data_IF_069843710973
#
_entry.id   IF_069843710973
#
_cell.length_a   1.000
_cell.length_b   1.000
_cell.length_c   1.000
_cell.angle_alpha   90.00
_cell.angle_beta   90.00
_cell.angle_gamma   90.00
#
_symmetry.space_group_name_H-M   'P 1'
#
loop_
_entity.id
_entity.type
_entity.pdbx_description
1 polymer ?
#
# COMPACT_ATOMS: atom_id res chain seq x y z
N UNK A 1 29.87 -47.63 -42.41
CA UNK A 1 29.22 -46.80 -42.59
C UNK A 1 28.19 -46.51 -42.09
N UNK A 2 27.27 -48.19 -42.05
CA UNK A 2 25.78 -47.90 -41.57
C UNK A 2 25.26 -47.60 -39.94
N UNK A 3 26.92 -47.97 -39.60
CA UNK A 3 26.90 -48.26 -37.58
C UNK A 3 26.58 -46.00 -37.30
N UNK A 4 27.22 -45.62 -38.56
CA UNK A 4 26.96 -43.96 -37.81
C UNK A 4 26.10 -43.35 -38.12
N UNK A 5 25.52 -43.93 -39.39
CA UNK A 5 23.63 -43.00 -39.76
C UNK A 5 22.53 -43.57 -38.47
N UNK A 6 22.77 -44.36 -37.49
CA UNK A 6 22.07 -44.56 -36.39
C UNK A 6 21.81 -43.93 -35.03
N UNK A 7 23.59 -43.20 -34.97
CA UNK A 7 23.84 -42.21 -34.38
C UNK A 7 23.25 -41.05 -34.29
N UNK A 8 23.56 -40.59 -35.34
CA UNK A 8 22.44 -39.31 -35.90
C UNK A 8 21.24 -39.07 -35.90
N UNK A 9 20.67 -40.06 -36.00
CA UNK A 9 19.00 -39.85 -36.03
C UNK A 9 18.18 -40.21 -34.63
N UNK A 10 19.44 -40.83 -33.68
CA UNK A 10 18.93 -41.26 -32.29
C UNK A 10 19.22 -39.30 -31.63
N UNK A 11 20.53 -38.91 -31.97
CA UNK A 11 20.35 -36.99 -31.45
C UNK A 11 19.90 -36.45 -31.97
N UNK A 12 18.75 -36.67 -33.04
CA UNK A 12 17.77 -35.46 -33.86
C UNK A 12 16.67 -35.59 -32.69
N UNK A 13 16.20 -36.94 -32.33
CA UNK A 13 15.04 -37.38 -31.70
C UNK A 13 15.40 -36.33 -30.26
N UNK A 14 16.27 -36.09 -29.39
CA UNK A 14 16.39 -36.01 -28.41
C UNK A 14 16.16 -34.33 -28.31
N UNK A 15 15.81 -33.53 -29.38
CA UNK A 15 16.11 -32.29 -29.75
C UNK A 15 14.26 -32.11 -29.88
N UNK A 16 13.57 -33.01 -30.61
CA UNK A 16 12.06 -32.78 -30.61
C UNK A 16 11.10 -33.13 -29.66
N UNK A 17 11.90 -33.59 -28.57
CA UNK A 17 11.47 -33.82 -27.12
C UNK A 17 11.73 -32.58 -26.06
N UNK A 18 12.44 -31.45 -26.75
CA UNK A 18 12.46 -30.62 -26.24
C UNK A 18 11.19 -29.97 -26.44
N UNK A 19 10.61 -29.90 -25.16
CA UNK A 19 8.97 -29.33 -24.44
C UNK A 19 9.71 -28.18 -24.26
N UNK A 20 8.22 -27.21 -25.00
CA UNK A 20 8.49 -25.81 -24.69
C UNK A 20 8.80 -25.76 -23.27
N UNK A 21 9.73 -25.05 -22.59
CA UNK A 21 10.18 -24.59 -21.66
C UNK A 21 9.48 -23.52 -21.91
N UNK A 22 7.87 -23.16 -21.83
CA UNK A 22 7.67 -21.67 -21.12
C UNK A 22 8.41 -20.62 -21.03
N UNK A 23 9.33 -19.83 -20.79
CA UNK A 23 9.70 -19.36 -19.69
C UNK A 23 8.94 -18.30 -19.42
N UNK A 24 8.94 -18.53 -17.97
CA UNK A 24 7.98 -17.97 -17.22
C UNK A 24 8.35 -16.85 -17.51
N UNK A 25 7.31 -15.67 -17.97
CA UNK A 25 7.19 -14.43 -18.28
C UNK A 25 7.78 -13.32 -17.10
N UNK A 26 8.69 -12.86 -16.58
CA UNK A 26 9.23 -11.66 -15.64
C UNK A 26 8.66 -10.61 -16.38
N UNK A 27 7.34 -9.92 -15.57
CA UNK A 27 7.65 -8.65 -16.20
C UNK A 27 8.54 -7.23 -15.05
N UNK A 28 9.23 -6.59 -15.88
CA UNK A 28 9.81 -5.46 -14.87
C UNK A 28 8.96 -4.77 -14.05
N UNK A 29 8.72 -5.18 -12.73
CA UNK A 29 8.47 -4.14 -11.86
C UNK A 29 8.28 -2.64 -12.04
N UNK A 30 7.20 -2.00 -12.19
CA UNK A 30 6.94 -0.25 -12.04
C UNK A 30 7.77 -0.07 -10.93
N UNK A 31 8.29 1.57 -11.40
CA UNK A 31 8.46 2.06 -10.28
C UNK A 31 7.21 2.69 -9.32
N UNK A 32 7.90 2.99 -8.12
CA UNK A 32 6.68 3.74 -7.35
C UNK A 32 6.08 4.59 -8.03
N UNK A 33 6.71 5.69 -8.93
CA UNK A 33 6.10 6.52 -8.99
C UNK A 33 4.94 6.70 -10.56
N UNK A 34 5.28 5.74 -11.63
CA UNK A 34 4.97 4.92 -12.33
C UNK A 34 3.56 4.21 -11.49
N UNK A 35 3.50 3.49 -10.71
CA UNK A 35 2.52 2.79 -10.08
C UNK A 35 1.46 4.07 -9.35
N UNK A 36 1.84 5.15 -8.87
CA UNK A 36 1.30 6.56 -8.50
C UNK A 36 0.30 6.53 -9.42
N UNK A 37 1.25 7.34 -10.80
CA UNK A 37 0.01 7.68 -11.54
C UNK A 37 -0.94 6.96 -12.35
N UNK A 38 -0.53 5.46 -12.70
CA UNK A 38 -1.58 4.32 -12.98
C UNK A 38 -2.90 4.17 -11.69
N UNK A 39 -2.47 4.52 -10.22
CA UNK A 39 -3.50 4.93 -9.59
C UNK A 39 -4.33 5.94 -9.45
N UNK A 40 -3.80 6.69 -10.05
CA UNK A 40 -4.83 7.95 -10.19
C UNK A 40 -5.31 8.08 -11.13
N UNK A 41 -4.63 7.38 -12.27
CA UNK A 41 -5.27 6.86 -13.78
C UNK A 41 -6.80 5.80 -13.62
N UNK A 42 -6.56 5.17 -12.75
CA UNK A 42 -7.48 3.79 -13.06
C UNK A 42 -6.74 2.63 -13.69
N UNK A 43 -5.44 2.94 -14.02
CA UNK A 43 -5.05 1.89 -14.40
C UNK A 43 -4.66 0.46 -13.61
N UNK A 44 -4.87 -0.67 -13.85
CA UNK A 44 -4.47 -2.25 -13.10
C UNK A 44 -4.37 -3.39 -14.20
N UNK A 45 -3.32 -4.36 -14.12
CA UNK A 45 -3.68 -5.42 -14.59
C UNK A 45 -4.48 -6.04 -14.00
N UNK A 46 -5.11 -6.20 -12.90
CA UNK A 46 -6.31 -6.72 -12.91
C UNK A 46 -7.62 -6.21 -12.75
N UNK A 47 -8.92 -7.12 -12.96
CA UNK A 47 -9.88 -6.61 -13.72
C UNK A 47 -10.73 -5.54 -12.08
N UNK A 48 -11.23 -5.00 -12.28
CA UNK A 48 -12.26 -4.11 -11.54
C UNK A 48 -12.73 -4.97 -10.29
N UNK A 49 -13.27 -6.10 -10.38
CA UNK A 49 -13.84 -7.37 -9.40
C UNK A 49 -12.69 -7.48 -8.71
N UNK A 50 -11.87 -8.09 -9.51
CA UNK A 50 -10.80 -8.59 -8.61
C UNK A 50 -9.81 -7.71 -7.80
N UNK A 51 -9.44 -6.05 -8.20
CA UNK A 51 -9.54 -5.46 -7.66
C UNK A 51 -10.44 -5.19 -6.08
N UNK A 52 -11.65 -4.99 -6.18
CA UNK A 52 -12.71 -4.98 -5.45
C UNK A 52 -12.46 -6.08 -3.93
N UNK A 53 -12.00 -6.92 -4.51
CA UNK A 53 -11.70 -8.30 -3.78
C UNK A 53 -10.53 -7.88 -2.99
N UNK A 54 -9.64 -7.02 -3.87
CA UNK A 54 -8.13 -7.38 -2.90
C UNK A 54 -7.85 -5.42 -2.27
N UNK A 55 -8.72 -4.62 -2.48
CA UNK A 55 -8.53 -3.18 -1.74
C UNK A 55 -10.02 -3.09 -1.55
N UNK A 56 -11.24 -3.71 -1.29
CA UNK A 56 -12.40 -3.59 -0.99
C UNK A 56 -12.35 -3.38 0.76
N UNK A 57 -11.53 -4.22 1.62
CA UNK A 57 -11.73 -3.90 2.45
C UNK A 57 -10.28 -2.23 3.33
N UNK A 58 -9.68 -2.04 2.45
CA UNK A 58 -8.31 -0.79 2.70
C UNK A 58 -9.25 0.20 3.16
N UNK A 59 -8.87 0.42 4.62
CA UNK A 59 -9.27 1.90 5.34
C UNK A 59 -8.20 2.30 5.73
N UNK A 60 -8.62 3.64 5.69
CA UNK A 60 -7.87 4.71 6.78
C UNK A 60 -8.40 4.84 8.05
N UNK A 61 -7.84 4.94 9.14
CA UNK A 61 -8.80 5.18 10.42
C UNK A 61 -7.60 6.29 10.96
N UNK A 62 -8.00 7.53 11.17
CA UNK A 62 -7.43 9.32 12.00
C UNK A 62 -7.74 8.39 13.06
N UNK A 63 -6.82 8.99 14.51
CA UNK A 63 -7.29 8.90 15.79
C UNK A 63 -6.36 10.18 16.79
N UNK A 64 -6.69 11.40 16.81
CA UNK A 64 -6.42 12.32 17.63
C UNK A 64 -5.56 11.38 18.49
N UNK A 65 -4.17 12.59 18.92
CA UNK A 65 -3.82 11.71 19.85
C UNK A 65 -3.84 12.86 21.23
N UNK A 66 -3.85 12.83 22.18
CA UNK A 66 -4.06 14.06 23.45
C UNK A 66 -2.49 14.76 23.13
N UNK A 67 -2.31 16.13 23.10
CA UNK A 67 -1.57 16.95 23.02
C UNK A 67 -0.48 16.64 24.49
N UNK A 68 0.77 15.94 24.43
CA UNK A 68 1.38 15.86 25.52
C UNK A 68 2.15 17.18 25.95
N UNK A 69 0.96 18.04 26.83
CA UNK A 69 1.32 19.29 27.20
C UNK A 69 1.62 18.98 28.90
N UNK A 70 3.06 19.16 29.00
CA UNK A 70 3.56 18.98 30.57
C UNK A 70 3.33 20.72 30.46
N UNK A 71 2.11 21.33 30.65
CA UNK A 71 2.42 22.66 30.80
C UNK A 71 0.97 22.65 31.92
N UNK A 72 0.95 22.70 33.23
CA UNK A 72 0.25 23.08 34.53
C UNK A 72 -0.02 24.90 33.84
N UNK A 73 -1.43 24.92 34.21
CA UNK A 73 -1.86 26.16 34.47
C UNK A 73 -1.63 27.34 32.89
N UNK A 74 -2.43 27.97 31.73
CA UNK A 74 -3.15 29.02 31.39
C UNK A 74 -4.39 28.93 30.79
N UNK A 75 -5.48 29.06 32.01
CA UNK A 75 -6.88 28.91 31.01
C UNK A 75 -7.02 30.27 30.44
N UNK A 76 -7.17 30.98 28.82
CA UNK A 76 -7.94 31.32 28.01
C UNK A 76 -7.88 31.04 26.87
N UNK A 77 -8.95 30.66 26.39
CA UNK A 77 -9.51 30.60 25.10
C UNK A 77 -8.98 29.63 24.27
N UNK A 78 -9.66 28.17 24.28
CA UNK A 78 -8.94 26.98 23.19
C UNK A 78 -9.51 27.71 21.87
N UNK A 79 -8.95 28.17 21.61
CA UNK A 79 -8.66 28.32 20.07
C UNK A 79 -7.77 26.92 19.72
N UNK A 80 -8.49 25.40 19.76
CA UNK A 80 -7.75 24.78 18.95
C UNK A 80 -7.83 24.92 17.60
N UNK A 81 -6.94 25.28 16.89
CA UNK A 81 -6.60 24.77 15.43
C UNK A 81 -7.50 23.80 15.33
N UNK A 82 -8.72 23.62 14.47
CA UNK A 82 -9.12 22.36 14.05
C UNK A 82 -8.83 21.99 13.04
N UNK A 83 -7.30 21.75 13.04
CA UNK A 83 -6.40 20.85 12.00
C UNK A 83 -6.76 19.58 11.44
N UNK A 84 -7.99 19.63 10.63
CA UNK A 84 -8.34 17.76 10.63
C UNK A 84 -7.68 17.51 9.15
N UNK A 85 -6.79 15.90 9.10
CA UNK A 85 -6.55 15.74 8.58
C UNK A 85 -7.25 15.20 6.78
N UNK A 86 -7.25 15.64 6.00
CA UNK A 86 -8.27 14.66 5.03
C UNK A 86 -6.88 13.79 4.04
N UNK A 87 -7.82 12.61 3.67
CA UNK A 87 -7.06 11.37 2.95
C UNK A 87 -7.57 11.46 1.78
N UNK A 88 -6.78 10.99 0.40
CA UNK A 88 -7.13 10.87 -0.85
C UNK A 88 -6.78 9.13 -0.50
N UNK A 89 -7.37 8.48 -1.57
CA UNK A 89 -7.01 6.86 -1.41
C UNK A 89 -6.64 6.36 -2.81
N UNK A 90 -5.81 5.84 -3.39
CA UNK A 90 -5.71 5.19 -5.26
C UNK A 90 -5.14 3.88 -4.86
N UNK A 91 -5.02 3.04 -5.47
CA UNK A 91 -4.92 1.66 -5.67
C UNK A 91 -4.72 1.36 -7.45
N UNK A 92 -3.55 0.81 -7.48
CA UNK A 92 -3.15 0.14 -8.77
C UNK A 92 -2.77 -1.23 -8.34
N UNK A 93 -2.78 -2.53 -9.47
CA UNK A 93 -2.39 -3.37 -9.61
C UNK A 93 -1.26 -4.44 -10.53
N UNK A 94 -0.34 -4.53 -10.66
CA UNK A 94 0.56 -5.12 -11.75
C UNK A 94 0.94 -6.53 -11.59
N UNK A 95 0.95 -7.74 -12.58
CA UNK A 95 1.16 -8.78 -12.41
C UNK A 95 3.01 -8.89 -12.78
N UNK A 96 3.38 -9.23 -11.70
CA UNK A 96 4.97 -9.46 -11.30
C UNK A 96 5.44 -10.60 -12.13
N UNK A 97 5.06 -11.58 -11.85
CA UNK A 97 4.91 -12.82 -12.16
C UNK A 97 3.92 -13.57 -12.97
N UNK A 98 4.14 -14.24 -13.78
CA UNK A 98 3.15 -14.98 -13.95
C UNK A 98 3.41 -16.45 -14.97
N UNK A 99 3.35 -17.56 -14.56
CA UNK A 99 3.40 -18.79 -14.70
C UNK A 99 1.80 -19.88 -15.20
N UNK A 100 2.56 -20.98 -15.55
CA UNK A 100 0.99 -21.94 -15.30
C UNK A 100 0.33 -22.45 -14.57
N UNK A 101 1.23 -22.60 -13.16
CA UNK A 101 0.59 -22.98 -11.61
C UNK A 101 0.62 -21.40 -11.14
N UNK A 102 1.29 -20.39 -11.27
CA UNK A 102 1.37 -19.87 -10.18
C UNK A 102 1.15 -18.19 -11.00
N UNK A 103 0.87 -16.91 -10.02
CA UNK A 103 0.55 -15.69 -10.52
C UNK A 103 1.01 -15.09 -9.29
N UNK A 104 1.88 -14.24 -9.22
CA UNK A 104 1.78 -13.04 -8.55
C UNK A 104 1.58 -11.71 -8.88
N UNK A 105 0.57 -10.78 -8.12
CA UNK A 105 0.09 -9.70 -8.39
C UNK A 105 0.83 -8.99 -7.40
N UNK A 106 1.03 -7.78 -7.49
CA UNK A 106 1.60 -6.64 -7.14
C UNK A 106 0.63 -5.66 -6.42
N UNK A 107 -0.21 -5.73 -5.44
CA UNK A 107 -1.49 -4.77 -4.77
C UNK A 107 -0.56 -3.33 -4.21
N UNK A 108 -0.79 -2.06 -4.67
CA UNK A 108 -0.37 -1.09 -4.45
C UNK A 108 -1.59 -0.04 -3.74
N UNK A 109 -1.01 0.15 -2.70
CA UNK A 109 -2.42 0.95 -2.22
C UNK A 109 -1.32 2.15 -1.62
N UNK A 110 -2.12 4.12 -2.30
CA UNK A 110 -1.38 4.80 -2.26
C UNK A 110 -2.58 5.89 -0.99
N UNK A 111 -1.74 6.69 -0.23
CA UNK A 111 -2.64 7.49 0.35
C UNK A 111 -1.91 8.90 1.04
N UNK A 112 -2.71 9.82 0.03
CA UNK A 112 -2.15 11.41 -0.17
C UNK A 112 -3.26 12.45 1.59
N UNK A 113 -2.00 12.56 2.21
CA UNK A 113 -2.67 13.06 3.30
C UNK A 113 -2.17 14.65 3.39
N UNK A 114 -3.76 15.29 3.24
CA UNK A 114 -3.36 16.84 3.55
C UNK A 114 -3.82 17.08 5.06
N UNK A 115 -3.34 18.28 5.25
CA UNK A 115 -3.85 19.09 6.87
C UNK A 115 -5.08 20.48 5.67
N UNK A 116 -5.73 20.44 6.30
CA UNK A 116 -6.90 21.91 6.27
C UNK A 116 -6.41 22.43 6.92
N UNK A 117 -5.87 23.90 6.95
CA UNK A 117 -5.80 25.13 7.95
C UNK A 117 -7.27 25.95 7.73
N UNK A 118 -8.84 25.18 8.38
CA UNK A 118 -9.24 26.01 8.47
C UNK A 118 -9.37 27.99 8.55
N UNK A 119 -9.68 28.75 7.78
CA UNK A 119 -9.40 29.62 7.68
C UNK A 119 -10.90 30.66 7.65
N UNK A 120 -12.08 29.53 8.47
CA UNK A 120 -13.29 30.28 8.76
C UNK A 120 -13.22 30.01 9.87
N UNK A 121 -12.21 30.13 11.15
CA UNK A 121 -12.79 30.65 12.43
C UNK A 121 -13.16 31.93 12.30
N UNK A 122 -14.37 32.52 12.25
CA UNK A 122 -15.12 33.35 12.42
C UNK A 122 -13.88 35.05 12.62
N UNK A 123 -13.52 35.51 11.64
CA UNK A 123 -12.94 37.14 11.86
C UNK A 123 -14.16 37.84 11.09
N UNK A 124 -15.18 38.13 12.13
CA UNK A 124 -15.97 39.78 12.01
C UNK A 124 -15.31 40.38 10.70
N UNK A 125 -15.10 40.29 9.55
CA UNK A 125 -14.92 41.13 8.21
C UNK A 125 -15.48 42.12 8.57
N UNK A 126 -15.67 43.33 9.31
CA UNK A 126 -16.18 44.55 9.23
C UNK A 126 -15.50 45.50 8.22
N UNK A 127 -16.32 45.46 7.71
CA UNK A 127 -16.06 46.69 6.06
C UNK A 127 -15.96 45.83 4.76
N UNK A 128 -16.72 45.74 3.92
CA UNK A 128 -16.90 44.94 2.95
C UNK A 128 -15.74 45.34 1.46
N UNK A 129 -15.39 44.18 0.87
CA UNK A 129 -14.77 44.31 -0.07
C UNK A 129 -15.33 42.76 -0.97
N UNK A 130 -16.45 42.97 -2.10
CA UNK A 130 -17.15 41.88 -2.73
C UNK A 130 -16.32 41.24 -3.84
N UNK A 131 -15.54 40.16 -3.44
CA UNK A 131 -14.94 39.54 -4.82
C UNK A 131 -14.58 37.88 -4.28
N UNK A 132 -15.20 36.84 -5.36
CA UNK A 132 -15.35 36.01 -5.46
C UNK A 132 -15.68 34.73 -5.11
N UNK A 133 -16.60 33.45 -5.12
CA UNK A 133 -16.64 32.14 -4.74
C UNK A 133 -15.67 31.45 -5.45
N UNK A 134 -15.07 30.70 -4.69
CA UNK A 134 -14.04 29.54 -5.47
C UNK A 134 -13.00 29.44 -5.16
N UNK A 135 -12.39 30.05 -3.62
CA UNK A 135 -10.75 29.67 -3.22
C UNK A 135 -10.73 28.61 -2.55
N UNK A 136 -10.75 27.47 -2.76
CA UNK A 136 -10.24 26.05 -2.61
C UNK A 136 -8.79 26.05 -2.77
N UNK A 137 -8.23 26.86 -1.72
CA UNK A 137 -6.80 27.08 -1.56
C UNK A 137 -6.03 25.38 -2.07
N UNK A 138 -5.28 25.41 -3.22
CA UNK A 138 -4.81 23.54 -2.82
C UNK A 138 -4.11 22.90 -2.17
N UNK A 139 -4.50 21.80 -1.52
CA UNK A 139 -4.41 21.45 -0.44
C UNK A 139 -2.97 21.10 -0.40
N UNK A 140 -1.71 21.30 -0.11
CA UNK A 140 -0.80 21.20 -0.55
C UNK A 140 -0.57 19.59 0.48
N UNK A 141 -0.50 18.32 -0.25
CA UNK A 141 -0.11 17.07 0.38
C UNK A 141 1.30 17.38 1.20
N UNK A 142 0.72 16.54 2.36
CA UNK A 142 1.51 16.93 3.58
C UNK A 142 2.18 15.37 3.78
N UNK A 143 1.77 14.23 3.39
CA UNK A 143 2.50 13.52 3.62
C UNK A 143 2.07 12.59 2.36
N UNK A 144 2.81 11.31 1.81
CA UNK A 144 2.18 10.31 0.51
C UNK A 144 2.79 8.69 1.49
N UNK A 145 1.89 8.55 1.82
CA UNK A 145 1.73 6.79 2.38
C UNK A 145 1.46 5.75 1.22
N UNK A 146 2.25 4.63 1.51
CA UNK A 146 1.87 3.69 0.54
C UNK A 146 2.58 2.05 1.13
N UNK A 147 1.73 1.34 0.12
CA UNK A 147 1.47 -0.34 0.90
C UNK A 147 1.71 -0.54 -0.70
N UNK A 148 2.33 -2.19 -0.76
CA UNK A 148 2.52 -2.82 -1.93
C UNK A 148 2.67 -4.43 -0.82
N UNK A 149 1.47 -4.85 -1.49
CA UNK A 149 1.46 -6.49 -1.08
C UNK A 149 1.29 -7.18 -2.02
N UNK A 150 2.29 -8.35 -2.40
CA UNK A 150 2.61 -9.15 -3.13
C UNK A 150 2.07 -10.75 -3.01
N UNK A 151 0.96 -10.64 -3.53
CA UNK A 151 -0.21 -11.95 -3.22
C UNK A 151 0.37 -12.90 -4.39
N UNK A 152 1.01 -14.09 -4.36
CA UNK A 152 0.84 -15.65 -5.25
C UNK A 152 -0.10 -15.86 -5.34
N UNK A 153 -0.67 -16.53 -6.32
CA UNK A 153 -1.82 -17.14 -6.71
C UNK A 153 -1.44 -18.60 -7.24
N UNK A 154 -2.24 -19.31 -6.45
CA UNK A 154 -2.21 -20.95 -7.02
C UNK A 154 -3.30 -21.77 -6.84
N UNK A 155 -3.63 -22.63 -7.71
CA UNK A 155 -4.58 -23.96 -6.89
C UNK A 155 -4.88 -24.42 -5.78
N UNK A 156 -4.12 -23.92 -5.16
CA UNK A 156 -3.74 -24.44 -3.68
C UNK A 156 -4.69 -23.24 -2.93
N UNK A 157 -4.39 -21.61 -2.95
CA UNK A 157 -4.94 -21.14 -2.60
C UNK A 157 -4.06 -19.55 -2.92
N UNK A 158 -3.84 -18.84 -1.81
CA UNK A 158 -3.17 -17.31 -1.78
C UNK A 158 -2.47 -17.34 -0.48
N UNK A 159 -1.08 -16.91 -1.39
CA UNK A 159 -0.03 -16.54 0.24
C UNK A 159 0.23 -15.25 0.01
N UNK A 160 0.76 -14.55 1.29
CA UNK A 160 1.71 -13.22 0.71
C UNK A 160 2.97 -13.59 0.60
N UNK A 161 4.10 -12.87 -0.10
CA UNK A 161 5.35 -13.73 -0.72
C UNK A 161 6.36 -12.29 -0.18
N UNK A 162 5.67 -10.89 -0.51
CA UNK A 162 6.19 -10.17 0.24
C UNK A 162 5.41 -8.78 0.67
N UNK A 163 5.81 -7.93 1.44
CA UNK A 163 5.16 -6.68 1.19
C UNK A 163 5.85 -5.39 1.59
N UNK A 164 5.66 -4.28 1.34
CA UNK A 164 6.43 -3.54 0.88
C UNK A 164 6.01 -2.14 1.63
N UNK A 165 6.63 -0.63 2.10
CA UNK A 165 5.36 0.06 2.01
C UNK A 165 6.48 1.40 2.42
N UNK A 166 5.72 2.50 3.09
CA UNK A 166 6.65 3.75 3.38
C UNK A 166 5.84 5.27 3.78
N UNK A 167 6.20 5.91 4.05
CA UNK A 167 5.47 7.64 4.30
C UNK A 167 6.18 8.19 3.78
N UNK A 168 6.67 8.89 2.76
CA UNK A 168 7.32 10.48 2.19
C UNK A 168 6.62 11.67 2.92
N UNK A 169 7.61 12.33 3.28
CA UNK A 169 6.91 13.42 3.89
C UNK A 169 7.14 14.41 2.49
N UNK A 170 6.14 15.12 2.13
CA UNK A 170 5.86 15.92 1.00
C UNK A 170 5.68 17.70 1.15
N UNK A 171 5.73 18.15 3.04
CA UNK A 171 5.59 18.98 3.61
C UNK A 171 7.13 18.83 5.10
N UNK A 172 8.06 19.79 4.71
CA UNK A 172 9.22 19.71 5.95
C UNK A 172 8.72 20.03 7.26
N UNK A 173 7.65 20.66 7.71
CA UNK A 173 6.93 20.87 8.73
C UNK A 173 6.25 19.91 9.67
N UNK A 174 6.13 18.57 8.61
CA UNK A 174 5.66 17.40 8.90
C UNK A 174 6.42 16.33 9.84
N UNK A 175 6.46 15.91 10.98
CA UNK A 175 7.16 15.19 11.45
C UNK A 175 6.50 13.82 11.58
N UNK A 176 7.05 12.74 11.31
CA UNK A 176 6.79 11.39 11.30
C UNK A 176 7.39 10.25 12.93
N UNK A 177 6.53 9.42 13.41
CA UNK A 177 7.20 8.86 14.51
C UNK A 177 6.32 7.43 14.61
N UNK A 178 6.84 6.68 15.54
CA UNK A 178 5.95 4.96 15.77
C UNK A 178 5.58 4.67 15.31
N UNK A 179 6.45 4.30 14.02
CA UNK A 179 6.11 3.47 12.37
C UNK A 179 5.98 2.10 13.31
N UNK A 180 4.82 1.52 12.68
CA UNK A 180 4.43 0.30 13.17
C UNK A 180 3.96 -0.74 11.53
N UNK A 181 4.37 -1.73 11.22
CA UNK A 181 3.89 -2.50 10.29
C UNK A 181 3.37 -3.45 11.16
N UNK A 182 2.02 -4.20 10.98
CA UNK A 182 1.29 -5.92 11.18
C UNK A 182 1.28 -6.80 9.53
N UNK A 183 1.51 -7.82 9.41
CA UNK A 183 1.24 -8.43 7.79
C UNK A 183 1.17 -9.65 8.37
N UNK A 184 0.43 -10.10 6.90
CA UNK A 184 0.63 -11.69 7.41
C UNK A 184 -1.10 -12.54 6.18
N UNK A 185 -1.07 -13.61 7.03
CA UNK A 185 -2.01 -14.38 6.45
C UNK A 185 -3.37 -14.95 7.56
N UNK A 186 -4.70 -14.72 7.22
CA UNK A 186 -5.34 -15.36 8.12
C UNK A 186 -6.56 -16.29 7.18
N UNK A 187 -6.59 -17.05 7.79
CA UNK A 187 -7.72 -18.56 6.62
C UNK A 187 -7.25 -19.93 7.67
N UNK A 188 -7.94 -20.98 6.95
CA UNK A 188 -7.55 -21.76 7.22
C UNK A 188 -6.61 -22.59 5.93
N UNK A 189 -5.63 -23.56 6.26
CA UNK A 189 -5.37 -24.07 7.39
C UNK A 189 -5.02 -23.87 8.48
N UNK A 190 -4.02 -22.47 7.83
CA UNK A 190 -2.69 -21.40 8.68
C UNK A 190 -3.10 -20.00 8.64
N UNK A 191 -3.33 -19.49 10.12
CA UNK A 191 -3.04 -17.87 10.31
C UNK A 191 -1.74 -17.47 10.80
N UNK A 192 -0.84 -16.77 10.44
CA UNK A 192 0.16 -16.25 10.57
C UNK A 192 0.63 -15.04 10.63
N UNK A 193 1.20 -14.16 11.26
CA UNK A 193 1.21 -12.89 11.72
C UNK A 193 2.37 -12.37 11.88
N UNK A 194 3.21 -11.40 11.77
CA UNK A 194 4.32 -10.88 11.96
C UNK A 194 4.27 -9.19 12.45
N UNK A 195 5.20 -8.94 12.96
CA UNK A 195 5.27 -7.00 13.60
C UNK A 195 6.45 -6.95 13.25
N UNK A 196 6.65 -5.10 12.73
CA UNK A 196 7.30 -4.59 12.11
C UNK A 196 7.64 -3.47 12.98
N UNK A 197 9.05 -2.75 13.53
CA UNK A 197 8.69 -1.08 14.04
C UNK A 197 10.06 -0.74 13.11
N UNK A 198 10.01 -0.41 11.83
CA UNK A 198 10.51 0.53 10.98
C UNK A 198 11.53 1.59 11.47
N UNK A 199 12.76 1.52 11.84
CA UNK A 199 13.59 2.61 12.18
C UNK A 199 13.61 3.38 10.80
N UNK A 200 12.87 3.50 9.61
CA UNK A 200 13.20 4.31 8.44
C UNK A 200 11.70 4.68 7.99
N UNK A 201 11.90 5.78 6.95
CA UNK A 201 10.27 5.97 6.66
C UNK A 201 9.37 4.85 5.52
N UNK A 202 11.10 4.32 4.85
CA UNK A 202 10.37 3.06 4.12
C UNK A 202 10.67 1.48 5.21
N UNK A 203 9.76 0.73 4.17
CA UNK A 203 10.40 -0.98 4.73
C UNK A 203 9.89 -2.27 3.52
N UNK A 204 10.68 -2.96 3.79
CA UNK A 204 10.24 -4.18 3.11
C UNK A 204 10.86 -5.53 3.88
N UNK A 205 9.65 -6.00 4.01
CA UNK A 205 8.95 -7.39 4.66
C UNK A 205 9.27 -8.79 3.59
N UNK A 206 9.57 -9.78 4.17
CA UNK A 206 9.87 -10.98 3.20
C UNK A 206 9.04 -12.07 4.55
N UNK A 207 7.83 -12.53 4.35
CA UNK A 207 7.19 -13.27 5.52
C UNK A 207 7.88 -14.46 5.49
N UNK A 208 8.13 -15.07 6.69
CA UNK A 208 8.87 -16.21 7.17
C UNK A 208 8.49 -17.20 6.03
N UNK A 209 8.75 -18.22 5.96
CA UNK A 209 8.39 -19.62 5.37
C UNK A 209 7.17 -20.17 5.67
N UNK A 210 7.36 -19.70 7.17
CA UNK A 210 5.56 -20.65 7.77
C UNK A 210 4.95 -19.52 7.30
N UNK A 211 4.25 -18.91 6.21
CA UNK A 211 3.47 -18.21 5.83
C UNK A 211 3.32 -18.77 4.44
N UNK A 212 2.28 -19.84 4.29
CA UNK A 212 2.06 -20.83 3.71
C UNK A 212 0.35 -20.00 3.27
N UNK A 213 0.08 -21.25 2.17
CA UNK A 213 -0.88 -20.73 1.16
C UNK A 213 -2.12 -20.82 2.35
N UNK A 214 -3.17 -19.78 1.89
CA UNK A 214 -4.71 -19.95 2.71
C UNK A 214 -5.69 -20.15 1.68
N UNK A 215 -6.61 -21.46 2.07
CA UNK A 215 -7.96 -21.09 1.12
C UNK A 215 -9.02 -20.51 0.98
N UNK A 216 -8.67 -19.61 -0.63
CA UNK A 216 -9.57 -19.04 -0.77
C UNK A 216 -11.16 -19.23 -0.77
N UNK A 217 -11.74 -20.53 -0.81
CA UNK A 217 -12.95 -21.03 -0.73
C UNK A 217 -14.03 -20.65 0.43
N UNK A 218 -13.00 -19.78 1.39
CA UNK A 218 -13.59 -20.00 2.93
C UNK A 218 -13.65 -18.30 3.51
N UNK A 219 -13.94 -18.17 4.25
CA UNK A 219 -13.10 -16.64 4.92
C UNK A 219 -11.55 -16.76 5.05
N UNK A 220 -11.29 -15.69 4.89
CA UNK A 220 -9.31 -15.39 4.89
C UNK A 220 -9.04 -13.76 4.77
N UNK A 221 -8.00 -13.88 4.98
CA UNK A 221 -7.48 -12.24 4.90
C UNK A 221 -6.09 -12.71 4.72
N UNK A 222 -5.36 -11.72 4.23
CA UNK A 222 -3.87 -11.28 3.16
C UNK A 222 -3.32 -10.40 3.15
N UNK A 223 -2.76 -9.49 4.13
CA UNK A 223 -1.77 -8.22 3.82
C UNK A 223 -1.37 -8.17 4.41
N UNK A 224 -1.56 -6.54 4.41
CA UNK A 224 -0.51 -5.67 6.20
C UNK A 224 -1.10 -4.43 6.10
N UNK A 225 -1.58 -4.18 7.30
CA UNK A 225 -1.55 -2.95 8.16
C UNK A 225 -0.06 -2.26 8.72
N UNK A 226 -0.46 -0.56 8.36
CA UNK A 226 0.65 0.51 8.64
C UNK A 226 0.34 1.39 9.04
N UNK A 227 1.20 1.25 10.18
CA UNK A 227 0.70 2.78 11.29
C UNK A 227 1.62 3.52 11.42
N UNK A 228 1.70 5.14 11.72
CA UNK A 228 2.37 5.96 11.43
C UNK A 228 1.88 7.33 12.80
N UNK A 229 2.30 7.83 13.36
CA UNK A 229 2.02 8.98 13.91
C UNK A 229 2.56 10.11 13.70
N UNK A 230 1.66 11.08 12.86
CA UNK A 230 2.41 12.25 12.21
C UNK A 230 1.98 13.43 13.47
N UNK A 231 2.50 14.44 13.23
CA UNK A 231 2.82 15.73 13.98
C UNK A 231 2.98 16.62 12.73
N UNK A 232 1.68 17.89 13.09
CA UNK A 232 2.00 19.11 12.45
C UNK A 232 1.36 20.32 13.22
N UNK A 233 2.36 21.10 12.92
CA UNK A 233 2.24 22.48 14.29
C UNK A 233 2.11 21.75 15.30
N UNK A 234 0.88 21.61 16.56
CA UNK A 234 0.59 20.98 17.96
C UNK A 234 0.60 20.23 17.97
N UNK A 235 -0.34 19.39 16.92
CA UNK A 235 -0.87 18.40 16.34
C UNK A 235 -0.77 17.68 16.08
N UNK A 236 -1.68 16.14 16.58
CA UNK A 236 -0.91 15.04 16.20
C UNK A 236 -2.00 13.74 16.22
N UNK A 237 -1.84 12.83 14.87
CA UNK A 237 -2.56 12.10 14.53
C UNK A 237 -1.85 10.82 14.43
N UNK A 238 -2.05 9.59 15.40
CA UNK A 238 -2.19 8.12 14.61
C UNK A 238 -2.92 8.04 13.55
N UNK A 239 -2.56 7.26 12.32
CA UNK A 239 -2.81 6.95 10.99
C UNK A 239 -2.82 5.59 10.95
N UNK A 240 -3.61 4.84 10.57
CA UNK A 240 -3.22 3.29 10.50
C UNK A 240 -4.18 3.05 8.84
N UNK A 241 -3.19 2.80 8.50
CA UNK A 241 -3.54 2.29 6.65
C UNK A 241 -3.66 0.47 6.46
N UNK A 242 -5.32 0.51 6.41
CA UNK A 242 -4.91 -1.23 6.06
C UNK A 242 -4.82 -1.37 4.27
N UNK A 243 -4.30 -2.60 4.29
CA UNK A 243 -4.19 -2.57 2.42
C UNK A 243 -4.04 -4.39 2.29
N UNK A 244 -5.29 -4.86 2.80
CA UNK A 244 -5.51 -6.05 2.73
C UNK A 244 -6.79 -6.63 1.96
N UNK A 245 -6.49 -8.15 1.05
CA UNK A 245 -7.47 -8.82 0.88
C UNK A 245 -8.49 -9.54 1.77
#
# INVERSE_FOLDING_TARGET
MKKVFLSLFSLAIIFLLGGNIEANAMSKEKSLDELYEDAKNGISDLSEVEMEKMIGKNKVIITPLPEQNNFSTFNMNNLTSDVSPIVDTYSTAQIVESGTDSEIAAVTSFYDISFETDKNQNLINTFGIATQPGNVTDSKKAVRAYSTIYVESTTAGKRLTKATGGWTKLDTSVALSDRKVVYGTAGIPHSNNGTLKPSSDTFSITPSPAHTFVNTSVSYAIGMNSTATIRYSSSSWSVYLLNNY
#
